data_IF_175711088256
#
_entry.id   IF_175711088256
#
_cell.length_a   1.000
_cell.length_b   1.000
_cell.length_c   1.000
_cell.angle_alpha   90.00
_cell.angle_beta   90.00
_cell.angle_gamma   90.00
#
_symmetry.space_group_name_H-M   'P 1'
#
loop_
_entity.id
_entity.type
_entity.pdbx_description
1 polymer ?
#
# COMPACT_ATOMS: atom_id res chain seq x y z
N UNK A 1 5.12 -35.24 -44.01
CA UNK A 1 6.06 -34.09 -43.26
C UNK A 1 4.83 -34.68 -41.82
N UNK A 2 5.95 -34.64 -41.15
CA UNK A 2 5.47 -35.31 -39.82
C UNK A 2 5.77 -33.81 -38.70
N UNK A 3 4.25 -33.41 -38.34
CA UNK A 3 3.61 -32.31 -37.56
C UNK A 3 4.44 -32.55 -36.32
N UNK A 4 5.47 -32.65 -35.78
CA UNK A 4 6.03 -32.96 -34.78
C UNK A 4 5.88 -31.06 -34.06
N UNK A 5 4.69 -30.64 -33.13
CA UNK A 5 4.70 -29.67 -32.21
C UNK A 5 5.72 -29.41 -31.45
N UNK A 6 6.64 -28.58 -31.37
CA UNK A 6 7.70 -28.33 -30.71
C UNK A 6 6.93 -28.07 -29.15
N UNK A 7 7.17 -29.06 -28.40
CA UNK A 7 6.99 -28.93 -27.21
C UNK A 7 7.80 -27.33 -26.20
N UNK A 8 6.55 -26.84 -26.44
CA UNK A 8 7.51 -25.43 -25.87
C UNK A 8 7.27 -25.81 -24.03
N UNK A 9 8.38 -25.84 -23.28
CA UNK A 9 8.49 -25.71 -21.89
C UNK A 9 8.40 -24.53 -21.56
N UNK A 10 7.55 -23.58 -20.52
CA UNK A 10 7.15 -22.16 -19.95
C UNK A 10 7.48 -22.80 -18.65
N UNK A 11 7.46 -21.79 -17.83
CA UNK A 11 7.92 -21.20 -16.06
C UNK A 11 6.71 -20.44 -15.95
N UNK A 12 5.98 -21.13 -15.00
CA UNK A 12 4.56 -20.26 -14.25
C UNK A 12 5.00 -20.07 -12.98
N UNK A 13 6.01 -20.46 -12.44
CA UNK A 13 6.42 -19.90 -11.22
C UNK A 13 5.26 -19.78 -9.99
N UNK A 14 5.33 -19.12 -9.10
CA UNK A 14 4.44 -18.76 -8.01
C UNK A 14 3.62 -17.76 -8.65
N UNK A 15 3.84 -17.32 -9.87
CA UNK A 15 3.25 -15.74 -10.89
C UNK A 15 1.67 -16.23 -11.04
N UNK A 16 1.48 -17.97 -11.14
CA UNK A 16 0.71 -18.07 -11.42
C UNK A 16 -0.64 -18.14 -10.42
N UNK A 17 -0.15 -18.10 -9.16
CA UNK A 17 -0.96 -18.18 -8.10
C UNK A 17 -1.10 -16.86 -7.82
N UNK A 18 -0.23 -15.73 -8.06
CA UNK A 18 -0.46 -13.77 -7.92
C UNK A 18 -1.69 -13.64 -9.02
N UNK A 19 -1.12 -14.05 -10.42
CA UNK A 19 -2.15 -13.78 -11.23
C UNK A 19 -3.68 -14.29 -10.87
N UNK A 20 -3.78 -15.11 -10.74
CA UNK A 20 -5.18 -16.18 -10.01
C UNK A 20 -5.76 -14.81 -9.41
N UNK A 21 -5.22 -14.58 -8.44
CA UNK A 21 -5.79 -13.81 -7.23
C UNK A 21 -5.82 -12.60 -7.25
N UNK A 22 -4.95 -11.83 -8.40
CA UNK A 22 -5.33 -10.43 -9.25
C UNK A 22 -6.59 -10.50 -10.32
N UNK A 23 -7.09 -12.05 -10.64
CA UNK A 23 -8.11 -11.93 -11.76
C UNK A 23 -9.24 -12.61 -10.70
N UNK A 24 -9.06 -12.99 -9.75
CA UNK A 24 -9.96 -13.40 -8.44
C UNK A 24 -10.18 -11.80 -8.02
N UNK A 25 -9.66 -10.75 -8.00
CA UNK A 25 -9.78 -9.63 -7.18
C UNK A 25 -10.89 -8.89 -8.18
N UNK A 26 -10.62 -9.10 -9.80
CA UNK A 26 -10.75 -7.81 -10.71
C UNK A 26 -10.09 -6.94 -10.92
N UNK A 27 -8.86 -6.96 -10.89
CA UNK A 27 -8.38 -5.64 -10.84
C UNK A 27 -7.53 -4.73 -12.25
N UNK A 28 -7.58 -5.53 -12.94
CA UNK A 28 -8.03 -5.72 -14.41
C UNK A 28 -8.75 -5.28 -15.28
N UNK A 29 -10.40 -5.50 -14.73
CA UNK A 29 -11.46 -4.91 -15.41
C UNK A 29 -11.87 -3.42 -13.96
N UNK A 30 -11.47 -3.65 -12.88
CA UNK A 30 -11.09 -2.08 -12.13
C UNK A 30 -10.33 -0.69 -12.69
N UNK A 31 -9.32 -1.38 -13.29
CA UNK A 31 -8.20 -0.50 -14.14
C UNK A 31 -8.82 0.14 -15.17
N UNK A 32 -9.37 -1.26 -15.95
CA UNK A 32 -10.20 -0.76 -17.42
C UNK A 32 -11.13 0.11 -17.16
N UNK A 33 -12.00 0.01 -16.53
CA UNK A 33 -13.19 0.75 -15.86
C UNK A 33 -13.14 2.49 -15.73
N UNK A 34 -11.61 2.53 -15.14
CA UNK A 34 -11.30 3.97 -14.81
C UNK A 34 -10.59 4.07 -15.70
N UNK A 35 -9.71 3.54 -16.73
CA UNK A 35 -9.12 4.41 -17.65
C UNK A 35 -9.35 4.49 -18.95
N UNK A 36 -10.26 3.50 -18.93
CA UNK A 36 -11.28 3.28 -20.16
C UNK A 36 -10.20 2.16 -20.99
N UNK A 37 -10.86 1.59 -22.08
CA UNK A 37 -9.90 0.92 -23.10
C UNK A 37 -9.76 1.33 -24.66
N UNK A 38 -8.27 1.43 -24.87
CA UNK A 38 -8.53 1.74 -26.36
C UNK A 38 -8.21 0.38 -27.12
N UNK A 39 -8.99 0.62 -28.16
CA UNK A 39 -9.14 -0.57 -29.04
C UNK A 39 -8.04 -0.74 -30.16
N UNK A 40 -7.10 0.19 -30.43
CA UNK A 40 -6.24 0.94 -31.37
C UNK A 40 -4.98 0.66 -30.19
N UNK A 41 -4.88 0.11 -29.38
CA UNK A 41 -3.61 -0.67 -28.25
C UNK A 41 -3.57 -2.21 -28.33
N UNK A 42 -2.98 -2.91 -28.24
CA UNK A 42 -2.05 -4.00 -28.41
C UNK A 42 -2.48 -4.84 -26.70
N UNK A 43 -2.43 -3.81 -25.76
CA UNK A 43 -2.57 -4.23 -24.53
C UNK A 43 -3.33 -3.55 -23.40
N UNK A 44 -4.42 -3.92 -23.00
CA UNK A 44 -5.20 -2.98 -22.26
C UNK A 44 -4.43 -2.45 -20.81
N UNK A 45 -4.58 -1.50 -20.19
CA UNK A 45 -3.97 -0.44 -19.11
C UNK A 45 -4.45 -1.65 -18.12
N UNK A 46 -5.53 -2.22 -17.43
CA UNK A 46 -5.08 -3.14 -16.51
C UNK A 46 -4.33 -4.28 -16.70
N UNK A 47 -4.41 -4.98 -17.95
CA UNK A 47 -3.32 -6.56 -17.99
C UNK A 47 -1.97 -5.53 -17.94
N UNK A 48 -1.42 -3.99 -18.04
CA UNK A 48 -0.37 -3.83 -18.06
C UNK A 48 0.02 -3.76 -16.73
N UNK A 49 -1.19 -3.19 -15.39
CA UNK A 49 -0.88 -3.30 -14.16
C UNK A 49 -1.01 -4.24 -13.70
N UNK A 50 -1.69 -5.48 -13.94
CA UNK A 50 -1.48 -7.05 -13.68
C UNK A 50 0.02 -6.97 -14.04
N UNK A 51 0.80 -7.29 -15.09
CA UNK A 51 1.90 -7.56 -15.22
C UNK A 51 3.07 -6.68 -14.16
N UNK A 52 2.62 -5.07 -14.21
CA UNK A 52 3.85 -5.18 -13.22
C UNK A 52 3.93 -5.65 -11.49
N UNK A 53 2.00 -5.81 -11.35
CA UNK A 53 1.95 -6.26 -9.74
C UNK A 53 2.72 -7.90 -9.96
N UNK A 54 2.51 -8.71 -10.65
CA UNK A 54 3.50 -9.93 -11.50
C UNK A 54 4.80 -9.76 -11.35
N UNK A 55 5.18 -8.54 -11.98
CA UNK A 55 6.82 -8.14 -12.14
C UNK A 55 7.67 -7.83 -10.56
N UNK A 56 7.09 -6.79 -9.78
CA UNK A 56 7.02 -6.68 -8.52
C UNK A 56 7.48 -7.42 -7.40
N UNK A 57 6.80 -8.89 -7.47
CA UNK A 57 6.64 -9.54 -6.85
C UNK A 57 8.04 -10.89 -7.09
N UNK A 58 8.88 -10.61 -8.18
CA UNK A 58 9.82 -11.70 -8.64
C UNK A 58 10.97 -10.76 -9.05
N UNK A 59 11.16 -9.63 -9.86
CA UNK A 59 11.78 -8.60 -10.43
C UNK A 59 12.52 -7.14 -9.62
N UNK A 60 13.11 -7.46 -8.67
CA UNK A 60 14.04 -6.72 -8.03
C UNK A 60 15.24 -5.77 -8.79
N UNK A 61 15.04 -4.39 -8.80
CA UNK A 61 16.26 -3.72 -9.31
C UNK A 61 16.60 -3.52 -10.88
N UNK A 62 15.48 -4.18 -11.49
CA UNK A 62 16.29 -3.84 -13.12
C UNK A 62 15.45 -2.97 -13.50
N UNK A 63 16.43 -1.73 -14.73
CA UNK A 63 15.39 -0.94 -15.31
C UNK A 63 13.91 -0.87 -15.71
N UNK A 64 12.90 -0.60 -15.85
CA UNK A 64 11.83 -0.58 -16.47
C UNK A 64 12.10 -1.06 -18.38
N UNK A 65 13.41 -0.56 -19.12
CA UNK A 65 13.23 -0.89 -20.42
C UNK A 65 13.41 -2.61 -20.69
N UNK A 66 14.10 -3.23 -19.55
CA UNK A 66 14.33 -4.66 -19.18
C UNK A 66 12.93 -4.77 -18.89
N UNK A 67 11.81 -4.74 -18.82
CA UNK A 67 10.98 -5.23 -18.18
C UNK A 67 9.86 -6.30 -19.33
N UNK A 68 10.27 -6.31 -20.52
CA UNK A 68 9.41 -7.74 -21.21
C UNK A 68 10.57 -8.62 -20.94
N UNK A 69 11.81 -8.25 -20.48
CA UNK A 69 12.53 -9.76 -20.52
C UNK A 69 12.48 -10.93 -19.51
N UNK A 70 11.35 -9.97 -18.41
CA UNK A 70 10.95 -10.70 -17.39
C UNK A 70 10.35 -12.14 -18.13
N UNK A 71 9.45 -11.67 -19.18
CA UNK A 71 8.16 -12.10 -19.09
C UNK A 71 8.98 -13.57 -20.58
N UNK A 72 10.09 -13.28 -20.66
CA UNK A 72 10.30 -14.29 -21.98
C UNK A 72 10.71 -15.61 -21.76
N UNK A 73 10.49 -15.63 -20.66
CA UNK A 73 10.74 -17.72 -20.05
C UNK A 73 9.55 -17.77 -19.48
N UNK A 74 8.29 -16.94 -19.23
CA UNK A 74 7.86 -17.12 -18.88
C UNK A 74 6.41 -17.82 -19.24
N UNK A 75 5.23 -18.38 -19.11
CA UNK A 75 3.74 -18.69 -19.57
C UNK A 75 3.36 -17.30 -19.67
N UNK A 76 3.94 -16.64 -20.22
CA UNK A 76 3.26 -14.78 -20.13
C UNK A 76 1.62 -15.11 -20.77
N UNK A 77 0.74 -15.50 -21.83
CA UNK A 77 -0.82 -15.73 -21.92
C UNK A 77 -1.02 -16.61 -20.77
N UNK A 78 -1.07 -17.69 -19.88
CA UNK A 78 -1.67 -18.18 -19.06
C UNK A 78 -1.36 -17.14 -17.69
N UNK A 79 -0.27 -16.29 -17.75
CA UNK A 79 -0.86 -15.09 -17.01
C UNK A 79 -0.88 -13.78 -17.29
N UNK A 80 -1.03 -13.66 -17.90
CA UNK A 80 -2.05 -11.92 -18.40
C UNK A 80 -3.00 -12.10 -19.38
N UNK A 81 -3.19 -13.09 -20.33
CA UNK A 81 -4.56 -13.39 -21.38
C UNK A 81 -3.80 -13.82 -22.67
N UNK A 82 -4.76 -14.50 -23.51
CA UNK A 82 -4.04 -14.81 -24.98
C UNK A 82 -3.76 -13.47 -25.97
N UNK A 83 -2.59 -14.50 -26.64
CA UNK A 83 -2.33 -13.41 -28.09
C UNK A 83 -0.94 -12.34 -27.38
N UNK A 84 -0.84 -12.43 -25.77
CA UNK A 84 -0.16 -11.24 -25.24
C UNK A 84 1.70 -11.54 -25.57
N UNK A 85 2.33 -10.72 -26.05
CA UNK A 85 3.55 -10.61 -26.61
C UNK A 85 4.16 -10.14 -25.46
N UNK A 86 5.53 -10.74 -24.94
CA UNK A 86 6.25 -9.73 -24.21
C UNK A 86 6.43 -8.74 -24.06
N UNK A 87 7.01 -8.09 -25.78
CA UNK A 87 7.42 -6.96 -26.11
C UNK A 87 5.82 -5.88 -26.22
N UNK A 88 5.02 -5.74 -26.12
CA UNK A 88 3.87 -5.05 -25.75
C UNK A 88 4.25 -4.54 -24.48
N UNK A 89 5.14 -5.11 -23.40
CA UNK A 89 5.39 -4.75 -22.27
C UNK A 89 6.72 -3.67 -22.30
N UNK A 90 6.71 -2.77 -22.94
CA UNK A 90 7.64 -1.73 -22.87
C UNK A 90 7.87 -0.67 -21.99
N UNK A 91 8.92 -0.11 -21.83
CA UNK A 91 9.25 1.37 -21.11
C UNK A 91 8.35 2.30 -21.19
N UNK A 92 7.67 2.37 -22.73
CA UNK A 92 6.85 3.76 -22.94
C UNK A 92 4.97 3.44 -23.08
N UNK A 93 5.04 2.16 -23.35
CA UNK A 93 3.73 1.68 -22.67
C UNK A 93 3.26 1.63 -21.05
N UNK A 94 4.37 0.83 -20.17
CA UNK A 94 4.67 1.01 -18.97
C UNK A 94 4.20 2.42 -18.39
N UNK A 95 5.54 3.02 -19.05
CA UNK A 95 5.17 4.54 -18.54
C UNK A 95 3.86 5.55 -18.33
N UNK A 96 3.52 5.11 -19.50
CA UNK A 96 1.81 5.97 -19.93
C UNK A 96 0.84 5.48 -19.55
N UNK A 97 0.98 4.33 -18.64
CA UNK A 97 -0.09 3.63 -17.95
C UNK A 97 0.03 4.32 -16.35
N UNK A 98 1.06 4.55 -15.94
CA UNK A 98 1.49 4.68 -14.74
C UNK A 98 1.75 6.45 -14.89
N UNK A 99 1.48 7.07 -15.94
CA UNK A 99 0.40 8.39 -16.05
C UNK A 99 -0.58 8.77 -15.93
N UNK A 100 -1.40 8.02 -16.17
CA UNK A 100 -2.79 7.79 -16.30
C UNK A 100 -3.65 7.37 -14.85
N UNK A 101 -2.70 6.54 -14.29
CA UNK A 101 -3.13 6.00 -12.55
C UNK A 101 -2.49 7.72 -11.81
N UNK A 102 -1.51 8.13 -12.28
CA UNK A 102 -1.15 9.02 -11.43
C UNK A 102 -2.51 10.29 -11.50
N UNK A 103 -2.47 10.89 -13.25
CA UNK A 103 -3.57 11.43 -13.40
C UNK A 103 -5.40 11.27 -12.50
N UNK A 104 -5.54 10.06 -12.81
CA UNK A 104 -6.93 9.35 -12.07
C UNK A 104 -6.71 9.94 -10.53
N UNK A 105 -5.93 9.48 -9.84
CA UNK A 105 -5.70 9.30 -8.57
C UNK A 105 -5.56 8.08 -8.43
N UNK A 106 -4.33 7.53 -7.63
CA UNK A 106 -3.35 6.65 -7.15
C UNK A 106 -4.57 5.95 -5.95
N UNK A 107 -4.52 6.88 -4.88
CA UNK A 107 -5.95 6.46 -3.68
C UNK A 107 -6.81 6.14 -4.21
N UNK A 108 -7.93 6.65 -4.75
CA UNK A 108 -9.08 6.33 -5.26
C UNK A 108 -9.50 5.22 -6.24
N UNK A 109 -8.13 4.33 -6.71
CA UNK A 109 -7.71 2.95 -7.34
C UNK A 109 -7.80 1.94 -6.59
N UNK A 110 -6.55 2.59 -5.53
CA UNK A 110 -6.79 1.65 -4.25
C UNK A 110 -7.70 1.28 -3.54
N UNK A 111 -8.53 2.38 -3.17
CA UNK A 111 -10.12 2.03 -2.65
C UNK A 111 -10.89 1.34 -3.26
N UNK A 112 -10.96 1.79 -4.62
CA UNK A 112 -11.87 0.69 -5.79
C UNK A 112 -11.18 -0.79 -5.81
N UNK A 113 -10.05 -1.17 -5.50
CA UNK A 113 -9.75 -2.71 -5.20
C UNK A 113 -10.14 -2.76 -4.13
N UNK A 114 -9.90 -2.21 -2.95
CA UNK A 114 -10.09 -2.63 -1.51
C UNK A 114 -11.47 -2.72 -0.98
N UNK A 115 -12.34 -2.23 -2.03
CA UNK A 115 -13.44 -2.41 -1.69
C UNK A 115 -14.32 -3.38 -2.10
N UNK A 116 -13.41 -4.26 -3.54
CA UNK A 116 -14.02 -5.79 -4.10
C UNK A 116 -13.32 -6.09 -3.55
N UNK A 117 -12.04 -6.31 -2.60
CA UNK A 117 -11.58 -7.29 -1.84
C UNK A 117 -12.24 -7.39 -0.55
N UNK A 118 -12.91 -6.41 0.18
CA UNK A 118 -13.82 -6.95 1.56
C UNK A 118 -14.79 -7.28 1.31
N UNK A 119 -15.30 -7.19 0.18
CA UNK A 119 -16.55 -7.31 -0.43
C UNK A 119 -16.32 -8.89 -0.92
N UNK A 120 -15.84 -9.38 -1.55
CA UNK A 120 -15.38 -10.84 -2.18
C UNK A 120 -14.78 -11.67 -0.88
N UNK A 121 -13.90 -11.32 0.11
CA UNK A 121 -13.60 -12.05 1.00
C UNK A 121 -14.01 -12.09 2.35
N UNK A 122 -15.06 -10.77 1.94
CA UNK A 122 -16.08 -10.60 3.38
C UNK A 122 -14.86 -10.58 4.85
N UNK A 123 -14.21 -9.85 4.69
CA UNK A 123 -12.78 -9.08 5.42
C UNK A 123 -13.73 -8.30 7.00
N UNK A 124 -13.24 -8.80 7.68
CA UNK A 124 -13.73 -8.19 9.12
C UNK A 124 -12.80 -6.73 9.36
N UNK A 125 -14.10 -5.91 9.10
CA UNK A 125 -13.87 -4.43 9.64
C UNK A 125 -13.85 -3.69 11.05
N UNK A 126 -13.91 -4.82 11.58
CA UNK A 126 -14.79 -4.37 13.48
C UNK A 126 -13.58 -3.55 13.88
N UNK A 127 -12.01 -3.97 14.31
CA UNK A 127 -11.06 -2.87 14.17
C UNK A 127 -10.03 -2.67 13.27
N UNK A 128 -9.57 -1.45 13.01
CA UNK A 128 -8.32 -1.36 12.27
C UNK A 128 -7.22 -0.72 12.80
N UNK A 129 -6.15 -0.74 12.06
CA UNK A 129 -5.11 -0.29 12.95
C UNK A 129 -4.33 0.96 11.66
N UNK A 130 -4.09 2.42 12.17
CA UNK A 130 -2.96 3.04 11.46
C UNK A 130 -1.51 3.34 12.08
N UNK A 131 -0.87 3.13 11.34
CA UNK A 131 0.50 3.17 11.40
C UNK A 131 1.76 3.60 10.60
N UNK A 132 2.78 4.41 10.61
CA UNK A 132 3.71 4.95 9.60
C UNK A 132 4.54 4.40 9.28
N UNK A 133 5.07 4.07 8.47
CA UNK A 133 6.71 3.30 7.89
C UNK A 133 7.67 4.41 7.31
N UNK A 134 8.42 4.47 8.08
CA UNK A 134 9.74 5.39 7.28
C UNK A 134 10.36 4.81 6.74
N UNK A 135 11.09 4.92 4.67
CA UNK A 135 11.71 4.54 4.42
C UNK A 135 13.07 5.46 3.74
N UNK A 136 14.24 4.56 4.53
CA UNK A 136 15.20 5.40 4.29
C UNK A 136 15.81 5.46 2.49
N UNK A 137 16.10 6.42 2.10
CA UNK A 137 16.89 6.87 1.00
C UNK A 137 18.29 7.33 0.77
N UNK A 138 19.00 6.67 -0.23
CA UNK A 138 19.76 7.45 -0.66
C UNK A 138 20.16 8.19 -2.13
N UNK A 139 20.72 8.93 -2.02
CA UNK A 139 21.06 10.02 -3.35
C UNK A 139 20.53 11.44 -2.80
N UNK A 140 21.22 11.95 -4.08
CA UNK A 140 21.34 13.57 -3.85
C UNK A 140 19.76 14.69 -4.12
N UNK A 141 18.44 13.46 -4.39
CA UNK A 141 17.66 14.31 -4.39
C UNK A 141 17.21 15.61 -4.65
N UNK A 142 17.70 16.41 -5.44
CA UNK A 142 17.84 17.88 -6.01
C UNK A 142 16.20 18.07 -6.44
N UNK A 143 15.71 19.03 -5.70
CA UNK A 143 14.38 19.71 -6.32
C UNK A 143 14.56 20.85 -6.07
N UNK A 144 13.78 21.94 -6.78
CA UNK A 144 14.05 23.33 -6.62
C UNK A 144 12.40 23.46 -5.08
N UNK A 145 13.34 23.68 -4.32
CA UNK A 145 12.64 24.20 -2.65
C UNK A 145 11.29 24.86 -2.60
N UNK A 146 10.96 25.86 -4.06
CA UNK A 146 10.79 27.16 -4.54
C UNK A 146 9.09 26.87 -4.93
N UNK A 147 8.91 25.31 -5.58
CA UNK A 147 7.52 25.59 -5.73
C UNK A 147 6.46 24.70 -4.70
N UNK A 148 7.19 24.86 -3.84
CA UNK A 148 5.93 24.74 -2.18
C UNK A 148 5.14 25.41 -1.88
N UNK A 149 3.69 25.57 -1.72
CA UNK A 149 2.84 26.35 -1.26
C UNK A 149 1.81 27.18 -1.83
N UNK A 150 1.22 26.68 -2.91
CA UNK A 150 0.05 27.37 -3.35
C UNK A 150 -0.85 25.99 -2.76
N UNK A 151 -1.73 26.79 -2.32
CA UNK A 151 -3.45 26.52 -1.48
C UNK A 151 -2.77 25.03 -0.76
N UNK A 152 -3.97 24.94 0.28
CA UNK A 152 -3.88 23.75 1.28
C UNK A 152 -4.02 22.62 0.73
N UNK A 153 -2.85 22.47 0.43
CA UNK A 153 -2.92 20.86 -0.56
C UNK A 153 -3.66 19.88 0.25
N UNK A 154 -4.90 19.28 -0.08
CA UNK A 154 -4.83 18.10 0.14
C UNK A 154 -4.56 16.82 0.29
N UNK A 155 -4.08 16.44 1.56
CA UNK A 155 -3.48 15.36 1.98
C UNK A 155 -3.33 14.07 1.20
N UNK A 156 -4.39 13.70 0.47
CA UNK A 156 -4.68 12.61 -0.19
C UNK A 156 -4.39 12.90 -1.69
N UNK A 157 -4.34 14.56 -2.39
CA UNK A 157 -4.15 14.68 -3.69
C UNK A 157 -2.80 14.47 -4.45
N UNK A 158 -3.12 13.50 -5.29
CA UNK A 158 -1.46 13.28 -6.14
C UNK A 158 -0.68 14.23 -6.26
N UNK A 159 1.01 14.47 -5.38
CA UNK A 159 1.82 15.01 -5.59
C UNK A 159 3.02 14.49 -5.72
N UNK A 160 4.27 15.51 -5.90
CA UNK A 160 5.36 14.72 -5.75
C UNK A 160 5.91 14.64 -4.50
N UNK A 161 6.09 13.37 -4.03
CA UNK A 161 6.81 13.67 -2.63
C UNK A 161 7.97 13.82 -2.32
N UNK A 162 8.41 14.80 -1.13
CA UNK A 162 9.97 15.32 -0.81
C UNK A 162 10.33 14.34 0.07
N UNK A 163 11.74 13.88 -0.67
CA UNK A 163 12.62 13.44 0.00
C UNK A 163 13.56 14.29 0.96
N UNK A 164 13.05 13.85 2.13
CA UNK A 164 13.65 14.95 3.19
C UNK A 164 14.37 14.14 4.08
N UNK A 165 14.81 14.84 5.13
CA UNK A 165 15.77 14.19 6.26
C UNK A 165 14.36 14.57 7.45
N UNK A 166 14.21 13.63 8.54
CA UNK A 166 12.64 13.67 8.89
C UNK A 166 13.78 13.09 10.58
N UNK A 167 12.53 12.59 11.13
CA UNK A 167 13.06 11.81 12.77
C UNK A 167 12.66 10.56 12.36
N UNK A 168 13.92 10.25 12.77
CA UNK A 168 14.24 7.95 12.35
C UNK A 168 14.10 7.47 13.46
N UNK A 169 13.10 6.48 13.52
CA UNK A 169 12.80 5.85 14.50
C UNK A 169 14.26 4.55 14.25
N UNK A 170 14.93 4.20 13.53
CA UNK A 170 16.13 3.45 13.55
C UNK A 170 17.26 4.25 13.68
N UNK A 171 17.20 5.78 14.38
CA UNK A 171 18.65 6.56 14.71
C UNK A 171 19.12 6.64 13.56
N UNK A 172 18.89 6.57 12.91
CA UNK A 172 19.69 7.49 10.83
C UNK A 172 19.24 8.37 10.74
N UNK A 173 19.09 9.76 11.39
CA UNK A 173 18.67 10.92 11.18
C UNK A 173 19.49 11.57 9.55
N UNK A 174 20.45 10.79 9.42
CA UNK A 174 21.62 11.44 8.31
C UNK A 174 20.87 11.01 7.06
N UNK A 175 20.15 10.17 7.00
CA UNK A 175 19.24 9.25 6.22
C UNK A 175 18.40 10.32 5.53
N UNK A 176 17.88 10.84 4.41
CA UNK A 176 16.36 11.31 3.72
C UNK A 176 15.42 9.89 3.73
N UNK A 177 14.06 10.53 3.87
CA UNK A 177 13.28 9.36 4.11
C UNK A 177 12.32 10.17 3.04
N UNK A 178 11.01 8.77 2.89
CA UNK A 178 10.10 9.33 2.88
C UNK A 178 9.15 8.45 4.04
N UNK A 179 7.44 8.71 4.23
CA UNK A 179 6.67 8.24 4.98
C UNK A 179 5.72 7.37 4.46
N UNK A 180 5.13 6.39 4.30
CA UNK A 180 4.22 5.53 4.06
C UNK A 180 3.21 5.54 5.11
N UNK A 181 1.90 6.04 5.04
CA UNK A 181 0.79 5.74 6.29
C UNK A 181 -0.06 4.59 5.75
N UNK A 182 -0.32 3.77 6.68
CA UNK A 182 -1.19 2.98 6.10
C UNK A 182 -2.27 2.24 7.22
N UNK A 183 -3.68 2.19 6.73
CA UNK A 183 -4.60 1.71 7.58
C UNK A 183 -4.77 0.05 7.25
N UNK A 184 -4.73 -0.99 8.06
CA UNK A 184 -4.80 -2.06 8.27
C UNK A 184 -6.58 -2.79 8.35
N UNK A 185 -7.14 -3.66 8.25
CA UNK A 185 -7.93 -4.39 8.88
C UNK A 185 -7.18 -5.18 9.63
N UNK A 186 -8.14 -5.77 11.25
CA UNK A 186 -7.18 -6.57 12.19
C UNK A 186 -7.17 -7.82 11.75
N UNK A 187 -8.35 -8.49 10.84
CA UNK A 187 -9.03 -9.46 9.67
C UNK A 187 -8.04 -9.44 8.91
N UNK A 188 -6.50 -10.65 8.68
CA UNK A 188 -5.38 -10.55 7.89
C UNK A 188 -4.37 -9.41 7.50
N UNK A 189 -4.68 -8.10 8.09
CA UNK A 189 -3.65 -6.95 8.39
C UNK A 189 -3.96 -6.89 6.58
N UNK A 190 -5.24 -6.40 5.97
CA UNK A 190 -5.26 -6.43 4.89
C UNK A 190 -5.33 -4.53 4.87
N UNK A 191 -4.90 -4.06 3.56
CA UNK A 191 -4.37 -2.41 3.67
C UNK A 191 -5.68 -2.25 2.94
N UNK A 192 -6.39 -1.39 3.96
CA UNK A 192 -7.50 -1.04 3.63
C UNK A 192 -7.17 0.79 3.14
N UNK A 193 -6.09 1.59 3.76
CA UNK A 193 -5.69 2.98 2.88
C UNK A 193 -4.51 2.46 2.74
N UNK A 194 -3.69 3.85 1.91
CA UNK A 194 -2.29 3.91 1.69
C UNK A 194 -1.96 5.37 1.36
N UNK A 195 -1.24 5.91 1.88
CA UNK A 195 -0.65 7.30 1.71
C UNK A 195 0.77 7.65 1.51
N UNK A 196 1.27 7.71 0.74
CA UNK A 196 2.71 7.66 0.59
C UNK A 196 3.18 9.61 1.21
N UNK A 197 3.61 10.01 2.38
CA UNK A 197 4.21 11.68 2.51
C UNK A 197 5.70 11.56 2.21
N UNK A 198 6.06 13.17 2.96
CA UNK A 198 7.40 13.87 2.69
C UNK A 198 8.16 12.99 4.02
N UNK A 199 9.57 12.98 3.89
CA UNK A 199 10.39 12.74 4.70
C UNK A 199 10.14 13.16 6.33
N UNK A 200 9.66 14.61 6.44
CA UNK A 200 9.75 15.15 7.67
C UNK A 200 8.34 15.54 8.25
N UNK A 201 7.42 14.55 7.47
CA UNK A 201 5.90 14.21 8.31
C UNK A 201 6.14 13.54 9.50
N UNK A 202 5.11 14.12 10.45
CA UNK A 202 5.17 13.98 11.61
C UNK A 202 3.47 13.06 12.05
N UNK A 203 3.72 11.90 12.65
CA UNK A 203 1.89 10.85 12.88
C UNK A 203 0.86 11.89 13.55
N UNK A 204 1.65 13.03 14.43
CA UNK A 204 0.46 13.91 15.39
C UNK A 204 0.05 14.73 14.59
N UNK A 205 0.75 15.01 13.06
CA UNK A 205 0.08 15.84 12.68
C UNK A 205 -1.00 15.79 11.57
N UNK A 206 -0.62 14.48 11.23
CA UNK A 206 -0.80 13.75 9.82
C UNK A 206 -2.35 12.85 10.26
N UNK A 207 -2.12 12.06 11.01
CA UNK A 207 -2.93 10.78 11.19
C UNK A 207 -4.40 11.56 11.80
N UNK A 208 -4.67 12.55 12.17
CA UNK A 208 -6.04 13.08 12.39
C UNK A 208 -6.52 13.76 11.02
N UNK A 209 -5.73 13.81 9.99
CA UNK A 209 -6.09 14.25 8.95
C UNK A 209 -6.39 12.97 8.18
N UNK A 210 -5.67 12.21 7.90
CA UNK A 210 -5.70 10.80 7.09
C UNK A 210 -7.03 9.72 7.73
N UNK A 211 -7.40 9.85 8.86
CA UNK A 211 -8.45 9.63 9.14
C UNK A 211 -9.89 10.27 8.38
N UNK A 212 -9.97 11.62 8.82
CA UNK A 212 -11.12 12.15 8.25
C UNK A 212 -10.68 11.76 6.83
N UNK A 213 -9.79 11.61 5.71
CA UNK A 213 -10.61 11.31 4.46
C UNK A 213 -10.55 9.89 4.02
N UNK A 214 -9.82 9.38 5.05
CA UNK A 214 -10.54 7.65 4.82
C UNK A 214 -12.10 7.52 5.33
N UNK A 215 -12.70 8.09 6.20
CA UNK A 215 -13.77 8.18 6.44
C UNK A 215 -14.98 8.66 5.45
N UNK A 216 -14.48 9.56 4.81
CA UNK A 216 -15.64 10.50 3.19
C UNK A 216 -14.92 9.38 2.24
N UNK A 217 -13.81 8.38 1.88
CA UNK A 217 -14.13 7.13 0.97
C UNK A 217 -14.55 6.04 1.30
N UNK A 218 -14.69 5.76 3.10
CA UNK A 218 -15.65 4.01 2.88
C UNK A 218 -16.13 4.84 4.07
N UNK A 219 -17.52 4.44 4.26
CA UNK A 219 -18.79 4.27 4.90
C UNK A 219 -19.17 2.56 5.80
N UNK A 220 -17.82 2.62 6.60
CA UNK A 220 -18.36 1.49 7.73
C UNK A 220 -18.33 1.99 9.35
N UNK A 221 -18.40 1.43 9.97
CA UNK A 221 -18.09 1.39 11.39
C UNK A 221 -17.32 0.57 11.54
N UNK A 222 -16.09 1.06 12.72
CA UNK A 222 -14.68 0.54 12.96
C UNK A 222 -13.56 1.02 13.94
N UNK A 223 -13.29 0.93 14.69
CA UNK A 223 -12.70 0.77 16.08
C UNK A 223 -10.99 0.92 15.33
N UNK A 224 -10.52 2.62 15.61
CA UNK A 224 -9.31 2.66 15.41
C UNK A 224 -8.27 2.53 16.42
N UNK A 225 -7.39 1.19 16.19
CA UNK A 225 -5.85 2.02 17.06
C UNK A 225 -4.76 2.74 15.98
N UNK A 226 -4.33 3.58 16.93
CA UNK A 226 -3.25 3.95 16.47
C UNK A 226 -1.77 4.15 17.56
N UNK A 227 -1.02 4.01 17.27
CA UNK A 227 0.11 4.03 17.92
C UNK A 227 0.83 5.43 17.87
N UNK A 228 1.14 6.02 18.95
CA UNK A 228 2.24 7.33 19.12
C UNK A 228 1.10 8.80 19.12
N UNK A 229 -0.35 8.54 19.60
CA UNK A 229 -1.37 9.88 19.36
C UNK A 229 -0.97 10.80 20.73
N UNK A 230 -0.08 11.29 20.87
CA UNK A 230 0.12 12.48 21.98
C UNK A 230 -0.38 13.52 22.10
N UNK A 231 -1.91 13.24 22.79
CA UNK A 231 -3.55 14.26 22.61
C UNK A 231 -2.85 15.60 23.32
N UNK A 232 -2.94 16.65 22.70
CA UNK A 232 -2.99 17.89 22.85
C UNK A 232 -3.68 18.77 22.43
N UNK A 233 -4.65 18.15 20.93
CA UNK A 233 -5.39 18.99 20.17
C UNK A 233 -6.46 18.26 20.10
N UNK A 234 -7.64 18.44 20.30
CA UNK A 234 -8.75 18.40 20.21
C UNK A 234 -9.45 17.79 18.55
N UNK A 235 -8.93 16.30 18.21
CA UNK A 235 -9.46 15.63 17.21
C UNK A 235 -10.67 15.58 17.75
N UNK A 236 -11.87 15.61 15.99
CA UNK A 236 -12.99 15.55 16.36
C UNK A 236 -13.44 14.33 16.63
N UNK A 237 -13.76 14.22 17.88
CA UNK A 237 -14.23 12.40 18.57
C UNK A 237 -15.58 12.67 18.00
N UNK A 238 -15.30 11.25 16.80
CA UNK A 238 -16.72 10.85 16.10
C UNK A 238 -17.15 10.09 16.63
N UNK A 239 -18.75 10.03 16.82
CA UNK A 239 -18.90 8.61 17.88
C UNK A 239 -19.17 7.74 17.04
N UNK A 240 -18.34 7.45 15.92
CA UNK A 240 -18.16 5.94 15.20
C UNK A 240 -16.56 5.34 15.33
N UNK A 241 -16.01 6.08 15.48
CA UNK A 241 -14.83 5.45 15.95
C UNK A 241 -14.09 5.65 17.38
N UNK A 242 -14.08 4.30 18.07
CA UNK A 242 -13.47 4.21 19.05
C UNK A 242 -12.13 4.10 19.30
N UNK A 243 -10.73 5.04 19.46
CA UNK A 243 -9.87 4.83 19.36
C UNK A 243 -8.96 4.51 20.93
N UNK A 244 -7.92 3.55 20.36
CA UNK A 244 -7.47 2.81 21.73
C UNK A 244 -5.70 3.35 21.63
N UNK A 245 -5.41 3.76 22.05
CA UNK A 245 -4.16 4.43 22.07
C UNK A 245 -3.11 3.65 23.16
N UNK A 246 -1.97 2.73 22.58
CA UNK A 246 -1.20 1.72 23.16
C UNK A 246 -0.53 2.51 24.15
N UNK A 247 -0.41 3.19 24.72
CA UNK A 247 0.50 3.78 25.37
C UNK A 247 0.24 3.75 27.12
N UNK A 248 1.15 2.96 27.59
CA UNK A 248 0.46 2.75 29.41
C UNK A 248 1.71 4.23 29.92
N UNK A 249 1.13 5.16 30.10
CA UNK A 249 2.22 6.16 31.14
C UNK A 249 0.97 7.23 31.50
N UNK A 250 0.71 7.03 32.66
CA UNK A 250 0.56 8.23 33.54
C UNK A 250 -0.90 9.00 33.40
N UNK A 251 -1.93 8.63 33.25
CA UNK A 251 -3.23 9.37 34.11
C UNK A 251 -3.07 10.49 34.65
N UNK A 252 -2.77 11.71 34.48
CA UNK A 252 -2.68 12.80 34.82
C UNK A 252 -4.74 13.32 34.60
N UNK A 253 -5.48 12.43 36.07
CA UNK A 253 -6.91 12.80 35.36
C UNK A 253 -7.09 14.36 35.28
N UNK A 254 -7.11 14.73 33.86
CA UNK A 254 -7.98 16.27 33.78
C UNK A 254 -9.87 15.65 33.67
N UNK A 255 -10.76 16.21 34.71
CA UNK A 255 -12.12 15.29 34.51
C UNK A 255 -12.68 15.90 33.38
N UNK A 256 -13.04 15.01 32.29
CA UNK A 256 -13.98 14.89 31.52
C UNK A 256 -15.24 14.49 31.65
N UNK A 257 -16.58 14.81 31.06
CA UNK A 257 -17.62 15.15 32.07
C UNK A 257 -18.35 13.54 31.36
N UNK A 258 -19.29 13.10 32.27
CA UNK A 258 -19.95 11.89 32.32
C UNK A 258 -20.46 10.80 31.30
N UNK A 259 -20.49 11.55 30.04
CA UNK A 259 -20.77 10.84 29.25
C UNK A 259 -19.62 10.10 27.86
N UNK A 260 -18.86 9.31 28.87
CA UNK A 260 -18.26 8.67 27.67
C UNK A 260 -18.05 6.99 27.77
N UNK A 261 -18.41 5.93 27.84
CA UNK A 261 -17.82 4.68 28.49
C UNK A 261 -16.85 4.05 27.61
N UNK A 262 -15.46 4.36 28.34
CA UNK A 262 -14.46 3.76 28.39
C UNK A 262 -14.91 2.08 28.67
N UNK A 263 -14.61 1.52 27.68
CA UNK A 263 -14.67 -0.16 27.91
C UNK A 263 -12.99 -0.37 28.40
N UNK A 264 -13.03 -0.73 29.33
CA UNK A 264 -11.56 -1.28 30.00
C UNK A 264 -11.49 -3.01 29.34
N UNK A 265 -10.86 -3.06 28.23
CA UNK A 265 -10.26 -4.30 27.85
C UNK A 265 -8.86 -4.93 28.32
N UNK A 266 -9.39 -5.79 29.35
CA UNK A 266 -8.23 -6.57 30.37
C UNK A 266 -7.50 -7.22 29.68
N UNK A 267 -5.96 -6.70 29.91
CA UNK A 267 -4.86 -7.36 29.44
C UNK A 267 -4.95 -8.27 29.04
N UNK A 268 -5.68 -9.19 28.19
CA UNK A 268 -5.44 -10.38 27.71
C UNK A 268 -4.43 -10.93 26.46
N UNK A 269 -4.05 -10.02 25.90
CA UNK A 269 -3.45 -9.55 24.42
C UNK A 269 -1.94 -9.90 24.40
N UNK A 270 -1.46 -9.63 25.69
CA UNK A 270 0.01 -10.18 25.69
C UNK A 270 0.98 -11.27 25.52
N UNK A 271 0.07 -12.13 25.44
CA UNK A 271 0.70 -13.18 25.54
C UNK A 271 0.61 -14.17 24.39
N UNK A 272 0.23 -13.72 23.33
CA UNK A 272 -0.16 -14.62 22.22
C UNK A 272 1.20 -14.48 21.28
N UNK A 273 1.57 -13.04 21.40
CA UNK A 273 2.81 -12.83 20.30
C UNK A 273 4.21 -13.24 20.99
N UNK A 274 4.25 -13.99 21.79
CA UNK A 274 5.08 -14.71 22.63
C UNK A 274 5.71 -16.40 21.90
N UNK A 275 4.97 -16.93 21.34
CA UNK A 275 5.11 -17.98 21.25
C UNK A 275 5.08 -18.97 19.20
N UNK A 276 5.55 -17.58 18.28
CA UNK A 276 5.43 -17.88 16.70
C UNK A 276 6.68 -17.93 16.84
N UNK A 277 7.47 -16.76 17.21
CA UNK A 277 9.17 -16.36 17.08
C UNK A 277 10.45 -16.64 18.17
N UNK A 278 10.74 -18.07 18.18
CA UNK A 278 11.91 -18.33 18.74
C UNK A 278 12.35 -19.23 18.36
N UNK A 279 13.22 -18.78 17.07
CA UNK A 279 14.16 -19.74 16.59
C UNK A 279 15.63 -18.95 16.45
N UNK A 280 16.53 -19.22 16.83
CA UNK A 280 17.23 -18.39 17.52
C UNK A 280 18.17 -18.26 16.45
N UNK A 281 18.53 -17.19 15.54
CA UNK A 281 19.24 -16.81 14.17
C UNK A 281 20.96 -16.73 14.82
N UNK A 282 21.20 -17.20 15.73
CA UNK A 282 22.91 -17.57 15.89
C UNK A 282 23.71 -18.50 15.65
N UNK A 283 24.66 -18.59 14.70
CA UNK A 283 25.75 -19.87 14.56
C UNK A 283 25.47 -20.23 13.52
N UNK A 284 25.83 -19.84 11.89
CA UNK A 284 26.66 -20.27 11.56
C UNK A 284 26.88 -19.78 10.13
N UNK A 285 27.89 -19.08 9.53
CA UNK A 285 28.88 -19.25 8.54
C UNK A 285 29.70 -18.11 8.72
N UNK A 286 31.48 -18.46 9.05
CA UNK A 286 32.65 -18.33 8.74
C UNK A 286 32.95 -19.48 7.81
N UNK A 287 33.61 -18.79 6.89
CA UNK A 287 34.11 -19.38 5.50
C UNK A 287 34.15 -20.60 5.26
#
# INVERSE_FOLDING_TARGET
MSYLEEIQVKNLDHLGIVAGLIDEIGIVKIINNKLGIDVREKISAGTVVKSILINGLGFVSRPLYLFSQFFQDKAIEKLLGERIKPDYLNDDKIGRVMDELYKYGLNDIFIEVVLEVIKKFKIDLKYSHLDSTSFHLDGEYKREEDKEKQEEEKIIKERPILIKKGYSRDHRPDLKQCVLDLITSQDGDIPLFVRVGDGNESDKAVFGKVLVEFKKQIKFDSIMGCEGLYMGKKIPTYPTFKMDNGSSMALKKQRIGPNLGVGELKMKYRKRRGLILKVPWEKKFSL
#
